data_IF_589683321532
#
_entry.id   IF_589683321532
#
_cell.length_a   1.000
_cell.length_b   1.000
_cell.length_c   1.000
_cell.angle_alpha   90.00
_cell.angle_beta   90.00
_cell.angle_gamma   90.00
#
_symmetry.space_group_name_H-M   'P 1'
#
loop_
_entity.id
_entity.type
_entity.pdbx_description
1 polymer ?
#
# COMPACT_ATOMS: atom_id res chain seq x y z
N UNK A 1 10.52 -11.38 -16.19
CA UNK A 1 12.01 -12.33 -16.35
C UNK A 1 13.18 -11.48 -16.00
N UNK A 2 13.43 -10.71 -17.40
CA UNK A 2 14.21 -9.68 -17.78
C UNK A 2 15.28 -8.64 -16.42
N UNK A 3 13.91 -8.73 -15.50
CA UNK A 3 14.34 -7.06 -14.59
C UNK A 3 15.03 -8.50 -13.13
N UNK A 4 14.10 -9.21 -12.94
CA UNK A 4 14.90 -10.75 -12.01
C UNK A 4 16.14 -11.06 -12.49
N UNK A 5 16.22 -11.53 -13.67
CA UNK A 5 17.68 -11.84 -14.26
C UNK A 5 18.91 -10.96 -13.72
N UNK A 6 18.16 -9.00 -14.41
CA UNK A 6 19.40 -8.70 -14.42
C UNK A 6 19.67 -8.23 -12.76
N UNK A 7 18.61 -8.35 -11.87
CA UNK A 7 18.78 -7.95 -10.35
C UNK A 7 19.74 -9.22 -10.02
N UNK A 8 19.14 -10.06 -10.29
CA UNK A 8 19.99 -11.49 -9.91
C UNK A 8 21.92 -11.65 -10.38
N UNK A 9 21.75 -10.95 -11.78
CA UNK A 9 23.35 -10.97 -12.23
C UNK A 9 24.21 -9.85 -11.63
N UNK A 10 23.21 -9.17 -11.08
CA UNK A 10 24.13 -7.83 -9.66
C UNK A 10 24.06 -8.27 -8.57
N UNK A 11 23.96 -9.52 -7.96
CA UNK A 11 24.21 -10.13 -6.71
C UNK A 11 25.98 -10.69 -6.97
N UNK A 12 26.77 -10.13 -6.30
CA UNK A 12 27.97 -10.37 -6.82
C UNK A 12 28.34 -11.46 -5.67
N UNK A 13 28.93 -12.91 -5.98
CA UNK A 13 29.19 -13.71 -5.02
C UNK A 13 28.33 -14.96 -5.18
N UNK A 14 26.84 -15.10 -5.88
CA UNK A 14 25.81 -15.49 -5.33
C UNK A 14 25.47 -16.07 -6.33
N UNK A 15 25.59 -17.72 -6.41
CA UNK A 15 25.16 -18.79 -7.50
C UNK A 15 23.79 -18.86 -7.27
N UNK A 16 23.19 -19.67 -8.66
CA UNK A 16 21.77 -19.80 -8.73
C UNK A 16 21.02 -21.24 -7.50
N UNK A 17 22.11 -21.85 -7.19
CA UNK A 17 21.68 -23.04 -5.92
C UNK A 17 21.89 -22.30 -5.21
N UNK A 18 22.44 -21.32 -4.45
CA UNK A 18 22.20 -20.71 -3.59
C UNK A 18 21.04 -19.69 -3.31
N UNK A 19 20.16 -19.65 -4.28
CA UNK A 19 18.77 -19.53 -3.99
C UNK A 19 18.08 -20.23 -3.20
N UNK A 20 17.22 -20.02 -2.21
CA UNK A 20 16.57 -21.01 -2.01
C UNK A 20 14.94 -20.59 -1.79
N UNK A 21 14.76 -19.49 -1.73
CA UNK A 21 13.28 -19.22 -2.20
C UNK A 21 13.29 -17.95 -2.85
N UNK A 22 11.58 -17.80 -3.40
CA UNK A 22 11.20 -16.85 -4.14
C UNK A 22 9.70 -16.80 -3.45
N UNK A 23 9.72 -14.94 -3.06
CA UNK A 23 8.45 -14.67 -3.24
C UNK A 23 7.92 -12.95 -3.59
N UNK A 24 7.18 -12.47 -3.75
CA UNK A 24 6.59 -11.06 -4.21
C UNK A 24 5.59 -10.24 -3.07
N UNK A 25 5.99 -8.91 -3.02
CA UNK A 25 5.08 -8.25 -2.60
C UNK A 25 4.75 -7.09 -4.26
N UNK A 26 3.31 -7.08 -3.81
CA UNK A 26 2.75 -6.52 -5.56
C UNK A 26 1.49 -5.72 -4.59
N UNK A 27 1.39 -4.44 -6.03
CA UNK A 27 -0.17 -3.80 -5.45
C UNK A 27 -1.02 -5.22 -5.73
N UNK A 28 -2.43 -4.78 -4.83
CA UNK A 28 -2.96 -5.23 -4.53
C UNK A 28 -4.49 -5.24 -5.15
N UNK A 29 -5.82 -6.16 -5.62
CA UNK A 29 -7.09 -5.95 -6.38
C UNK A 29 -7.12 -5.57 -7.94
N UNK A 30 -6.24 -6.56 -8.34
CA UNK A 30 -5.72 -6.49 -9.89
C UNK A 30 -7.30 -8.02 -10.14
N UNK A 31 -7.30 -7.64 -11.54
CA UNK A 31 -7.95 -8.51 -11.99
C UNK A 31 -7.35 -9.78 -13.17
N UNK A 32 -6.71 -10.53 -13.10
CA UNK A 32 -6.04 -11.58 -14.16
C UNK A 32 -6.56 -13.05 -14.17
N UNK A 33 -7.33 -12.92 -15.64
CA UNK A 33 -8.15 -14.09 -15.97
C UNK A 33 -7.11 -15.12 -16.71
N UNK A 34 -7.27 -16.17 -16.21
CA UNK A 34 -6.10 -17.01 -16.92
C UNK A 34 -7.29 -18.72 -17.38
N UNK A 35 -6.40 -19.21 -18.58
CA UNK A 35 -6.91 -20.34 -18.62
C UNK A 35 -6.18 -21.96 -17.79
N UNK A 36 -6.39 -22.63 -18.32
CA UNK A 36 -6.24 -23.64 -17.84
C UNK A 36 -4.66 -24.05 -18.16
N UNK A 37 -3.95 -24.01 -18.60
CA UNK A 37 -2.41 -23.37 -18.58
C UNK A 37 -1.47 -21.94 -18.16
N UNK A 38 -2.40 -21.54 -17.28
CA UNK A 38 -1.98 -20.77 -16.79
C UNK A 38 -1.83 -19.26 -17.78
N UNK A 39 -2.37 -19.10 -19.04
CA UNK A 39 -2.10 -17.96 -19.72
C UNK A 39 -3.51 -17.13 -19.57
N UNK A 40 -3.03 -15.63 -19.56
CA UNK A 40 -3.70 -14.60 -19.73
C UNK A 40 -4.54 -14.75 -20.67
N UNK A 41 -5.94 -14.76 -20.89
CA UNK A 41 -6.97 -14.55 -21.28
C UNK A 41 -7.41 -13.23 -22.08
N UNK A 42 -7.10 -12.02 -21.66
CA UNK A 42 -7.05 -10.71 -21.97
C UNK A 42 -6.18 -9.90 -20.74
N UNK A 43 -5.50 -8.82 -21.28
CA UNK A 43 -5.03 -7.67 -20.76
C UNK A 43 -5.53 -8.01 -19.07
N UNK A 44 -4.40 -7.96 -17.99
CA UNK A 44 -5.29 -7.40 -16.72
C UNK A 44 -5.41 -6.31 -16.72
N UNK A 45 -6.70 -6.01 -15.48
CA UNK A 45 -7.35 -5.09 -15.40
C UNK A 45 -6.40 -4.60 -13.84
N UNK A 46 -5.51 -3.19 -13.31
CA UNK A 46 -5.37 -3.13 -12.39
C UNK A 46 -6.12 -2.36 -11.29
N UNK A 47 -5.51 -2.42 -10.33
CA UNK A 47 -6.54 -1.69 -9.41
C UNK A 47 -6.97 -0.27 -9.18
N UNK A 48 -6.36 0.69 -10.52
CA UNK A 48 -6.65 2.11 -11.32
C UNK A 48 -7.46 1.80 -12.29
N UNK A 49 -7.92 0.40 -12.72
CA UNK A 49 -9.32 0.12 -14.07
C UNK A 49 -10.53 0.54 -13.46
N UNK A 50 -11.17 1.77 -13.41
CA UNK A 50 -12.57 2.22 -12.92
C UNK A 50 -13.72 1.76 -14.36
N UNK A 51 -13.63 1.01 -15.10
CA UNK A 51 -14.38 0.51 -16.43
C UNK A 51 -15.71 0.13 -15.83
N UNK A 52 -16.02 -0.86 -14.84
CA UNK A 52 -16.78 -1.12 -14.33
C UNK A 52 -17.97 -0.82 -13.56
N UNK A 53 -18.46 0.38 -13.78
CA UNK A 53 -19.45 1.29 -13.18
C UNK A 53 -20.60 1.01 -13.46
N UNK A 54 -21.08 0.41 -14.56
CA UNK A 54 -22.72 -0.16 -14.85
C UNK A 54 -23.03 -1.15 -14.00
N UNK A 55 -21.91 -1.93 -13.65
CA UNK A 55 -21.70 -3.51 -12.97
C UNK A 55 -21.43 -2.79 -11.53
N UNK A 56 -20.52 -2.20 -11.34
CA UNK A 56 -21.11 -1.43 -9.69
C UNK A 56 -22.62 -0.98 -9.26
N UNK A 57 -23.29 -0.45 -10.30
CA UNK A 57 -24.66 0.20 -10.08
C UNK A 57 -25.45 -0.76 -9.94
N UNK A 58 -25.64 -1.44 -11.24
CA UNK A 58 -26.04 -3.17 -11.14
C UNK A 58 -26.37 -3.69 -9.79
N UNK A 59 -25.17 -4.11 -9.50
CA UNK A 59 -24.28 -4.97 -8.23
C UNK A 59 -24.61 -4.54 -7.09
N UNK A 60 -24.34 -3.45 -6.29
CA UNK A 60 -24.30 -3.05 -5.27
C UNK A 60 -25.04 -1.65 -5.26
N UNK A 61 -25.26 -0.78 -6.08
CA UNK A 61 -24.89 0.71 -5.62
C UNK A 61 -27.25 0.85 -6.69
N UNK A 62 -27.84 0.25 -6.17
CA UNK A 62 -29.73 0.15 -6.47
C UNK A 62 -29.99 0.17 -5.12
N UNK A 63 -31.51 0.59 -4.94
CA UNK A 63 -32.27 0.63 -4.48
C UNK A 63 -31.93 1.76 -2.62
N UNK A 64 -32.76 1.26 -2.00
CA UNK A 64 -32.32 2.27 -0.76
C UNK A 64 -30.68 1.91 -0.24
N UNK A 65 -30.04 3.11 -0.26
CA UNK A 65 -28.91 2.80 0.17
C UNK A 65 -27.66 3.76 1.48
N UNK A 66 -26.97 3.40 1.49
CA UNK A 66 -26.31 4.01 2.86
C UNK A 66 -24.31 3.45 2.36
N UNK A 67 -24.10 4.76 2.38
CA UNK A 67 -22.47 4.45 2.00
C UNK A 67 -22.09 3.80 0.62
N UNK A 68 -22.94 4.28 -0.38
CA UNK A 68 -23.05 3.86 -1.78
C UNK A 68 -23.61 2.33 -1.93
N UNK A 69 -24.02 1.71 -0.63
CA UNK A 69 -24.22 0.11 -1.23
C UNK A 69 -25.82 -0.09 -0.83
N UNK A 70 -26.81 -0.79 -1.41
CA UNK A 70 -27.66 -0.86 -1.23
C UNK A 70 -27.96 -1.81 0.24
N UNK A 71 -28.43 -1.67 1.29
CA UNK A 71 -28.77 -1.51 2.86
C UNK A 71 -28.73 -2.99 3.10
N UNK A 72 -29.02 -4.59 2.78
CA UNK A 72 -29.11 -5.47 2.90
C UNK A 72 -28.09 -5.85 2.45
N UNK A 73 -27.51 -5.56 1.20
CA UNK A 73 -25.71 -6.36 0.68
C UNK A 73 -25.14 -5.76 1.73
N UNK A 74 -24.98 -4.26 1.83
CA UNK A 74 -24.08 -3.62 2.88
C UNK A 74 -24.00 -4.78 4.45
N UNK A 75 -25.14 -4.63 5.17
CA UNK A 75 -25.12 -5.46 6.18
C UNK A 75 -24.43 -7.00 5.69
N UNK A 76 -25.14 -7.79 4.67
CA UNK A 76 -24.27 -8.92 4.48
C UNK A 76 -22.49 -9.10 4.48
N UNK A 77 -21.81 -7.96 3.53
CA UNK A 77 -20.73 -7.92 3.77
C UNK A 77 -20.12 -7.30 5.10
N UNK A 78 -20.44 -6.68 5.90
CA UNK A 78 -20.32 -6.40 6.78
C UNK A 78 -20.19 -7.32 7.83
N UNK A 79 -21.07 -8.26 7.90
CA UNK A 79 -20.81 -9.77 8.89
C UNK A 79 -20.07 -10.86 8.11
N UNK A 80 -19.88 -10.66 6.82
CA UNK A 80 -18.96 -11.63 6.52
C UNK A 80 -17.45 -11.33 6.06
N UNK A 81 -17.45 -10.24 5.54
CA UNK A 81 -16.04 -9.65 4.79
C UNK A 81 -15.76 -8.71 5.74
N UNK A 82 -16.27 -8.01 6.61
CA UNK A 82 -15.68 -6.66 7.49
C UNK A 82 -15.48 -5.66 6.37
N UNK A 83 -14.99 -6.04 4.97
CA UNK A 83 -15.13 -4.46 4.30
C UNK A 83 -16.28 -4.73 2.61
N UNK A 84 -16.95 -3.25 2.11
CA UNK A 84 -17.40 -3.15 1.44
C UNK A 84 -17.27 -3.45 -0.15
N UNK A 85 -17.66 -3.69 -0.96
CA UNK A 85 -17.28 -3.59 -2.38
C UNK A 85 -18.37 -2.15 -2.78
N UNK A 86 -17.56 -1.05 -2.61
CA UNK A 86 -18.49 0.26 -3.08
C UNK A 86 -17.95 0.86 -3.83
N UNK A 87 -16.31 0.26 -4.61
CA UNK A 87 -15.68 1.38 -4.91
C UNK A 87 -15.73 0.88 -6.63
N UNK A 88 -15.85 1.59 -7.93
CA UNK A 88 -15.51 0.97 -9.53
C UNK A 88 -14.74 0.40 -9.49
N UNK A 89 -13.54 0.67 -8.88
CA UNK A 89 -11.70 0.38 -8.73
C UNK A 89 -12.07 -1.08 -8.37
N UNK A 90 -12.83 -2.03 -7.30
CA UNK A 90 -13.31 -3.42 -6.64
C UNK A 90 -12.74 -4.65 -7.97
N UNK A 91 -12.48 -5.22 -7.47
CA UNK A 91 -11.71 -6.05 -9.10
C UNK A 91 -13.32 -7.36 -8.93
N UNK A 92 -13.81 -7.05 -7.93
CA UNK A 92 -15.48 -8.29 -8.05
C UNK A 92 -16.21 -7.21 -9.59
N UNK A 93 -16.31 -5.92 -9.87
CA UNK A 93 -16.94 -5.41 -10.93
C UNK A 93 -16.54 -4.88 -12.08
N UNK A 94 -15.34 -5.69 -12.17
CA UNK A 94 -13.81 -5.88 -12.86
C UNK A 94 -14.48 -7.39 -13.72
N UNK A 95 -13.99 -8.28 -12.99
CA UNK A 95 -14.72 -9.87 -13.15
C UNK A 95 -16.44 -9.53 -14.02
N UNK A 96 -17.40 -9.10 -12.80
CA UNK A 96 -18.53 -8.91 -14.20
C UNK A 96 -18.45 -8.19 -15.12
N UNK A 97 -17.69 -7.06 -15.50
CA UNK A 97 -17.27 -6.40 -16.60
C UNK A 97 -17.13 -7.30 -17.68
N UNK A 98 -15.92 -8.28 -17.72
CA UNK A 98 -15.36 -9.18 -18.22
C UNK A 98 -16.42 -10.27 -18.57
N UNK A 99 -17.29 -10.67 -18.11
CA UNK A 99 -18.11 -11.47 -18.09
C UNK A 99 -19.51 -10.88 -19.49
N UNK A 100 -19.71 -9.54 -18.87
CA UNK A 100 -21.10 -8.84 -19.53
C UNK A 100 -20.25 -8.53 -21.04
N UNK A 101 -19.31 -7.78 -21.06
CA UNK A 101 -18.51 -6.99 -22.16
C UNK A 101 -17.95 -8.03 -23.60
N UNK A 102 -17.20 -9.02 -22.67
CA UNK A 102 -15.88 -10.19 -23.23
C UNK A 102 -16.14 -11.95 -23.43
N UNK A 103 -18.04 -11.70 -23.40
CA UNK A 103 -18.39 -13.16 -22.84
C UNK A 103 -17.41 -14.73 -24.24
N UNK A 104 -17.05 -14.12 -25.04
CA UNK A 104 -15.94 -15.09 -25.46
C UNK A 104 -14.66 -15.40 -24.91
N UNK A 105 -14.04 -14.40 -24.75
CA UNK A 105 -13.09 -14.69 -23.42
C UNK A 105 -13.47 -15.19 -21.64
N UNK A 106 -14.65 -14.73 -21.30
CA UNK A 106 -15.04 -15.27 -20.45
C UNK A 106 -15.20 -16.63 -20.10
N UNK A 107 -16.22 -17.35 -21.21
CA UNK A 107 -15.98 -19.02 -21.32
C UNK A 107 -15.19 -19.51 -21.55
N UNK A 108 -13.56 -19.48 -21.25
CA UNK A 108 -12.43 -19.55 -21.52
C UNK A 108 -11.41 -19.31 -20.05
N UNK A 109 -12.31 -18.96 -19.10
CA UNK A 109 -11.68 -18.41 -17.47
C UNK A 109 -11.56 -19.73 -17.02
N UNK A 110 -10.37 -20.11 -16.43
CA UNK A 110 -10.38 -21.65 -15.49
C UNK A 110 -10.11 -21.08 -14.17
N UNK A 111 -9.10 -19.73 -13.73
CA UNK A 111 -8.97 -19.21 -12.59
C UNK A 111 -9.00 -17.66 -12.69
N UNK A 112 -9.06 -17.02 -11.69
CA UNK A 112 -9.45 -15.58 -11.40
C UNK A 112 -8.00 -15.32 -10.14
N UNK A 113 -7.18 -14.50 -10.73
CA UNK A 113 -6.04 -14.50 -10.20
C UNK A 113 -5.57 -12.87 -10.14
N UNK A 114 -4.85 -12.40 -8.96
CA UNK A 114 -4.25 -10.89 -8.86
C UNK A 114 -2.91 -11.25 -9.63
N UNK A 115 -2.09 -10.11 -9.63
CA UNK A 115 -0.83 -10.05 -9.94
C UNK A 115 0.09 -10.44 -9.61
N UNK A 116 0.90 -10.93 -8.60
CA UNK A 116 1.58 -11.79 -7.44
C UNK A 116 1.76 -13.36 -8.01
N UNK A 117 -0.19 -13.68 -7.45
CA UNK A 117 -0.87 -14.94 -7.96
C UNK A 117 -0.27 -15.39 -9.50
N UNK A 118 -0.75 -14.64 -10.34
CA UNK A 118 -0.32 -14.65 -11.63
C UNK A 118 1.37 -14.74 -11.96
N UNK A 119 2.09 -14.26 -11.08
CA UNK A 119 3.27 -14.71 -10.82
C UNK A 119 3.89 -15.71 -11.10
N UNK A 120 3.35 -16.32 -9.47
CA UNK A 120 3.46 -17.59 -8.94
C UNK A 120 2.68 -18.62 -9.50
N UNK A 121 1.94 -18.87 -10.36
CA UNK A 121 1.40 -19.29 -11.76
C UNK A 121 2.34 -19.20 -12.82
N UNK A 122 3.00 -18.98 -13.27
CA UNK A 122 3.98 -18.75 -13.96
C UNK A 122 5.48 -19.60 -13.87
N UNK A 123 5.46 -19.24 -12.55
CA UNK A 123 6.84 -19.70 -12.44
C UNK A 123 6.60 -21.04 -11.57
N UNK A 124 5.16 -21.75 -11.03
CA UNK A 124 5.15 -23.20 -10.61
C UNK A 124 4.19 -24.19 -11.43
N UNK A 125 3.23 -23.35 -12.26
CA UNK A 125 1.83 -24.05 -12.81
C UNK A 125 0.49 -23.76 -11.69
N UNK A 126 1.15 -23.55 -10.63
CA UNK A 126 0.10 -23.69 -9.30
C UNK A 126 -1.04 -22.97 -9.66
N UNK A 127 -2.22 -22.51 -9.32
CA UNK A 127 -3.20 -21.79 -9.03
C UNK A 127 -4.13 -21.38 -7.98
N UNK A 128 -3.06 -20.88 -7.24
CA UNK A 128 -3.05 -20.51 -5.73
C UNK A 128 -3.76 -18.73 -5.30
N UNK A 129 -4.11 -18.38 -4.35
CA UNK A 129 -4.06 -17.08 -3.90
C UNK A 129 -4.11 -16.89 -2.62
N UNK A 130 -2.82 -16.21 -2.15
CA UNK A 130 -2.91 -15.60 -0.48
C UNK A 130 -3.91 -15.24 0.30
N UNK A 131 -4.39 -15.78 1.51
CA UNK A 131 -5.81 -14.92 2.65
C UNK A 131 -5.14 -13.24 2.35
N UNK A 132 -4.44 -12.69 2.31
CA UNK A 132 -4.62 -11.44 1.99
C UNK A 132 -4.93 -10.85 0.73
N UNK A 133 -4.71 -11.37 -0.31
CA UNK A 133 -5.24 -11.18 -2.03
C UNK A 133 -6.42 -11.39 -1.85
N UNK A 134 -6.97 -12.93 -1.38
CA UNK A 134 -8.05 -13.14 -1.14
C UNK A 134 -9.00 -12.33 -0.98
N UNK A 135 -8.72 -12.00 0.71
CA UNK A 135 -9.55 -10.90 0.83
C UNK A 135 -9.56 -9.46 0.15
N UNK A 136 -8.56 -8.83 -0.67
CA UNK A 136 -8.76 -7.88 -1.19
C UNK A 136 -9.45 -7.99 -2.67
N UNK A 137 -9.82 -9.71 -3.15
CA UNK A 137 -11.32 -9.72 -3.63
C UNK A 137 -12.34 -9.24 -3.46
N UNK A 138 -12.28 -9.34 -1.76
CA UNK A 138 -14.09 -8.63 -1.13
C UNK A 138 -14.89 -10.07 -0.85
N UNK A 139 -14.34 -10.98 -1.45
CA UNK A 139 -15.01 -12.67 -1.30
C UNK A 139 -14.35 -13.40 -0.51
N UNK A 140 -13.95 -12.59 0.41
CA UNK A 140 -12.98 -13.33 1.74
C UNK A 140 -13.92 -13.47 2.89
N UNK A 141 -14.51 -15.06 3.33
CA UNK A 141 -15.02 -14.42 5.05
C UNK A 141 -14.09 -14.44 5.64
N UNK A 142 -14.12 -13.13 6.68
CA UNK A 142 -13.36 -13.35 7.91
C UNK A 142 -13.35 -13.65 9.23
N UNK A 143 -14.63 -14.48 9.31
CA UNK A 143 -15.34 -15.19 10.70
C UNK A 143 -14.57 -15.68 11.10
N UNK A 144 -13.86 -15.69 12.37
CA UNK A 144 -12.96 -16.63 13.18
C UNK A 144 -13.64 -18.13 12.96
N UNK A 145 -13.22 -19.50 12.65
CA UNK A 145 -13.15 -20.64 12.16
C UNK A 145 -14.22 -20.52 10.52
N UNK A 146 -14.17 -19.41 9.99
CA UNK A 146 -15.16 -19.43 8.64
C UNK A 146 -14.04 -19.31 7.57
N UNK A 147 -13.13 -18.74 7.80
CA UNK A 147 -12.15 -18.25 7.16
C UNK A 147 -11.85 -19.05 5.91
N UNK A 148 -11.77 -18.00 3.88
CA UNK A 148 -11.85 -18.52 2.95
C UNK A 148 -12.93 -17.77 2.35
N UNK A 149 -12.82 -18.33 0.75
CA UNK A 149 -14.12 -18.13 -0.10
C UNK A 149 -15.61 -18.20 0.29
N UNK A 150 -16.12 -17.11 0.93
CA UNK A 150 -17.40 -16.66 1.05
C UNK A 150 -18.33 -16.77 -0.02
N UNK A 151 -19.13 -17.69 -0.07
CA UNK A 151 -19.82 -18.34 -0.87
C UNK A 151 -21.54 -17.52 -0.84
N UNK A 152 -21.81 -16.88 0.15
CA UNK A 152 -23.02 -16.18 0.27
C UNK A 152 -23.09 -14.72 -0.24
N UNK A 153 -21.36 -14.11 -0.14
CA UNK A 153 -21.23 -12.98 -1.17
C UNK A 153 -21.31 -13.28 -2.76
N UNK A 154 -20.29 -14.64 -2.71
CA UNK A 154 -20.16 -15.06 -4.25
C UNK A 154 -21.43 -15.16 -5.28
N UNK A 155 -22.37 -15.49 -4.17
CA UNK A 155 -23.90 -15.64 -5.03
C UNK A 155 -24.54 -14.50 -5.25
N UNK A 156 -24.73 -13.35 -4.27
CA UNK A 156 -24.92 -12.25 -4.30
C UNK A 156 -24.09 -11.07 -5.57
N UNK A 157 -22.84 -11.82 -5.41
CA UNK A 157 -22.55 -10.59 -6.55
C UNK A 157 -22.30 -11.35 -8.01
N UNK A 158 -22.54 -12.55 -8.07
CA UNK A 158 -22.82 -13.42 -9.46
C UNK A 158 -21.15 -13.57 -9.90
N UNK A 159 -20.53 -13.90 -8.71
CA UNK A 159 -19.06 -14.85 -8.81
C UNK A 159 -19.04 -16.12 -8.82
N UNK A 160 -18.22 -16.85 -10.28
CA UNK A 160 -18.60 -18.26 -9.84
C UNK A 160 -17.56 -18.67 -9.07
N UNK A 161 -17.39 -19.58 -8.26
CA UNK A 161 -16.42 -20.06 -7.51
C UNK A 161 -15.41 -20.87 -7.74
N UNK A 162 -15.80 -21.55 -9.08
CA UNK A 162 -14.71 -22.58 -9.79
C UNK A 162 -13.45 -21.42 -10.52
N UNK A 163 -14.10 -20.48 -10.29
CA UNK A 163 -12.56 -19.32 -11.18
C UNK A 163 -12.17 -18.75 -9.82
N UNK A 164 -12.47 -18.90 -8.56
CA UNK A 164 -11.49 -18.89 -7.26
C UNK A 164 -10.24 -19.88 -7.42
N UNK A 165 -9.32 -19.76 -6.73
CA UNK A 165 -7.71 -20.21 -7.01
C UNK A 165 -7.93 -21.26 -5.16
N UNK A 166 -7.55 -22.33 -5.13
CA UNK A 166 -6.82 -22.42 -3.79
C UNK A 166 -6.47 -21.51 -2.53
N UNK A 167 -6.72 -21.23 -1.39
CA UNK A 167 -6.37 -20.02 -0.54
C UNK A 167 -5.57 -20.85 -0.19
N UNK A 168 -3.77 -20.03 0.25
CA UNK A 168 -2.75 -20.53 1.09
C UNK A 168 -2.66 -19.60 1.72
N UNK A 169 -1.60 -19.74 2.86
CA UNK A 169 -1.07 -18.51 4.22
C UNK A 169 0.39 -17.62 3.09
N UNK A 170 0.60 -16.55 3.47
CA UNK A 170 1.38 -16.21 2.67
C UNK A 170 2.68 -16.47 3.14
N UNK A 171 2.92 -17.20 4.26
CA UNK A 171 4.34 -18.19 4.45
C UNK A 171 4.42 -19.65 3.91
N UNK A 172 3.66 -19.32 3.07
CA UNK A 172 3.11 -21.28 2.73
C UNK A 172 4.28 -21.35 1.46
N UNK A 173 4.93 -22.29 1.31
CA UNK A 173 5.29 -22.93 -0.03
C UNK A 173 4.66 -23.74 -0.89
N UNK A 174 3.91 -22.70 -1.77
CA UNK A 174 3.11 -22.83 -2.86
C UNK A 174 3.22 -23.70 -4.08
N UNK A 175 4.51 -23.92 -4.64
CA UNK A 175 4.91 -24.62 -5.56
C UNK A 175 6.82 -24.77 -5.61
N UNK A 176 7.11 -24.87 -6.79
CA UNK A 176 8.53 -25.12 -7.41
C UNK A 176 9.14 -24.24 -8.49
N UNK A 177 9.83 -23.58 -9.15
CA UNK A 177 10.19 -23.29 -10.08
C UNK A 177 10.18 -24.38 -11.17
N UNK A 178 9.72 -24.17 -12.08
CA UNK A 178 9.53 -25.05 -12.95
C UNK A 178 10.96 -24.80 -14.39
N UNK A 179 11.24 -25.76 -15.02
CA UNK A 179 12.56 -25.95 -15.67
C UNK A 179 12.30 -24.60 -16.99
N UNK A 180 11.05 -24.27 -17.46
CA UNK A 180 10.99 -23.50 -18.25
C UNK A 180 11.30 -21.87 -17.55
N UNK A 181 10.26 -21.65 -16.67
CA UNK A 181 10.43 -20.42 -15.46
C UNK A 181 11.85 -20.48 -15.41
N UNK A 182 12.86 -21.48 -14.40
CA UNK A 182 14.60 -21.55 -14.36
C UNK A 182 15.07 -21.28 -15.56
N UNK A 183 14.52 -21.61 -16.86
CA UNK A 183 15.78 -21.00 -18.15
C UNK A 183 15.39 -19.68 -17.97
N UNK A 184 13.82 -18.89 -18.12
CA UNK A 184 14.05 -17.90 -18.06
C UNK A 184 14.09 -16.45 -17.20
N UNK A 185 14.43 -17.10 -16.18
CA UNK A 185 14.91 -16.60 -14.88
C UNK A 185 16.21 -16.60 -14.55
N UNK A 186 17.36 -17.27 -15.15
CA UNK A 186 18.94 -17.42 -14.95
C UNK A 186 18.69 -18.19 -13.74
N UNK A 187 17.37 -19.08 -12.90
CA UNK A 187 17.54 -19.55 -11.67
C UNK A 187 17.65 -21.01 -11.62
N UNK A 188 18.12 -22.39 -10.34
CA UNK A 188 17.80 -22.99 -10.26
C UNK A 188 16.12 -23.56 -10.47
N UNK A 189 16.08 -25.08 -11.13
CA UNK A 189 14.74 -25.46 -11.37
C UNK A 189 14.50 -26.21 -9.91
N UNK A 190 13.65 -26.22 -9.43
CA UNK A 190 13.21 -26.59 -8.37
C UNK A 190 12.99 -25.77 -6.74
N UNK A 191 13.63 -24.42 -7.19
CA UNK A 191 13.68 -23.00 -5.93
C UNK A 191 12.41 -22.99 -6.06
N UNK A 192 11.96 -22.99 -4.59
CA UNK A 192 11.28 -22.99 -3.61
C UNK A 192 9.92 -21.44 -4.09
N UNK A 193 9.06 -21.54 -4.21
CA UNK A 193 8.20 -20.31 -4.38
C UNK A 193 7.28 -20.22 -3.12
N UNK A 194 7.48 -19.06 -2.63
CA UNK A 194 6.04 -18.93 -1.48
C UNK A 194 4.83 -17.69 -1.67
N UNK A 195 4.17 -17.90 -1.32
CA UNK A 195 2.79 -16.96 -1.25
C UNK A 195 3.08 -15.79 -1.16
N UNK A 196 3.86 -14.94 -0.38
CA UNK A 196 4.19 -13.89 -0.30
C UNK A 196 3.02 -12.50 0.52
N UNK A 197 2.72 -11.72 -0.41
CA UNK A 197 1.81 -10.97 -0.08
C UNK A 197 1.80 -9.25 -0.47
N UNK A 198 0.36 -8.69 -0.04
CA UNK A 198 -0.11 -7.38 -1.32
C UNK A 198 0.70 -6.71 -0.04
N UNK A 199 1.24 -5.15 -1.11
CA UNK A 199 2.11 -4.06 -0.19
C UNK A 199 0.92 -3.59 0.96
N UNK A 200 -0.25 -3.67 0.99
CA UNK A 200 -0.86 -3.34 2.32
C UNK A 200 -0.72 -4.51 3.51
N UNK A 201 -0.18 -5.25 2.98
CA UNK A 201 -0.22 -6.72 4.03
C UNK A 201 1.71 -6.22 4.28
N UNK A 202 2.53 -6.45 3.07
CA UNK A 202 3.96 -6.94 3.76
C UNK A 202 4.52 -5.86 3.98
N UNK A 203 4.22 -4.56 3.53
CA UNK A 203 5.16 -3.26 4.28
C UNK A 203 5.35 -3.25 5.70
N UNK A 204 4.10 -3.30 6.71
CA UNK A 204 3.83 -3.47 7.61
C UNK A 204 4.95 -4.11 8.40
N UNK A 205 5.11 -5.58 7.79
CA UNK A 205 6.01 -7.03 8.21
C UNK A 205 7.14 -6.29 8.04
N UNK A 206 7.85 -5.98 6.91
CA UNK A 206 8.92 -5.75 6.81
C UNK A 206 9.40 -4.49 7.21
N UNK A 207 8.74 -3.42 7.90
CA UNK A 207 9.04 -2.16 8.87
C UNK A 207 9.23 -2.72 9.97
N UNK A 208 9.10 -4.21 10.15
CA UNK A 208 8.58 -4.82 12.23
C UNK A 208 7.67 -4.02 12.52
N UNK A 209 6.48 -3.74 12.02
CA UNK A 209 5.44 -3.67 12.48
C UNK A 209 4.18 -4.57 12.72
N UNK A 210 4.66 -5.56 13.60
CA UNK A 210 3.74 -7.04 13.47
C UNK A 210 3.02 -7.13 15.14
N UNK A 211 3.91 -6.93 15.74
CA UNK A 211 3.01 -6.79 17.06
C UNK A 211 1.45 -5.90 17.54
N UNK A 212 0.43 -6.31 18.09
CA UNK A 212 -0.72 -5.98 18.49
C UNK A 212 -0.40 -4.79 18.86
N UNK A 213 -1.23 -3.74 18.26
CA UNK A 213 -1.04 -2.19 18.56
C UNK A 213 0.22 -1.63 17.90
N UNK A 214 1.19 -2.01 17.07
CA UNK A 214 1.76 -1.43 16.25
C UNK A 214 1.41 -0.91 15.23
N UNK A 215 1.95 0.39 15.07
CA UNK A 215 1.86 1.24 14.27
C UNK A 215 2.55 1.27 12.80
N UNK A 216 2.33 1.77 12.01
CA UNK A 216 3.24 1.84 10.97
C UNK A 216 2.63 2.53 10.03
N UNK A 217 3.43 4.07 9.57
CA UNK A 217 3.44 4.75 7.94
C UNK A 217 3.69 4.13 6.96
N UNK A 218 3.57 4.76 6.09
CA UNK A 218 4.08 4.59 4.44
C UNK A 218 3.77 5.82 3.72
N UNK A 219 4.77 6.43 3.15
CA UNK A 219 4.61 7.83 2.41
C UNK A 219 5.05 7.12 1.31
N UNK A 220 4.77 6.64 0.17
CA UNK A 220 5.29 6.47 -1.48
C UNK A 220 4.66 7.81 -2.23
N UNK A 221 3.53 7.02 -3.24
CA UNK A 221 3.36 7.93 -4.20
C UNK A 221 1.59 8.14 -3.72
N UNK A 222 1.09 7.19 -2.86
CA UNK A 222 -0.10 7.25 -1.83
C UNK A 222 0.64 6.75 -0.49
N UNK A 223 -0.01 7.02 0.25
CA UNK A 223 0.28 6.89 1.34
C UNK A 223 -0.79 6.25 2.31
N UNK A 224 -0.16 5.57 3.60
CA UNK A 224 -1.14 4.94 4.45
C UNK A 224 -0.64 5.25 6.05
N UNK A 225 -2.00 4.78 6.53
CA UNK A 225 -1.49 4.72 7.98
C UNK A 225 -2.20 3.01 8.40
N UNK A 226 -1.30 2.57 8.54
CA UNK A 226 -1.74 0.73 9.29
C UNK A 226 -1.78 0.19 10.68
N UNK A 227 -2.38 -0.04 11.32
CA UNK A 227 -2.16 -0.50 12.59
C UNK A 227 -2.56 -2.18 13.45
N UNK A 228 -1.62 -2.55 13.31
CA UNK A 228 -1.98 -4.14 13.72
C UNK A 228 -2.42 -4.20 14.54
N UNK A 229 -4.26 -5.36 14.38
CA UNK A 229 -5.29 -5.34 15.59
C UNK A 229 -5.33 -6.80 15.04
N UNK A 230 -6.04 -7.71 16.72
CA UNK A 230 -6.10 -8.99 16.11
C UNK A 230 -7.63 -9.44 15.81
N UNK A 231 -8.26 -8.20 15.18
CA UNK A 231 -9.48 -8.88 14.90
C UNK A 231 -10.07 -7.48 13.99
N UNK A 232 -10.97 -8.77 13.45
CA UNK A 232 -11.77 -7.51 12.11
C UNK A 232 -12.25 -6.11 12.66
N UNK A 233 -12.33 -4.88 12.18
CA UNK A 233 -12.39 -3.81 12.84
C UNK A 233 -13.25 -2.90 11.36
N UNK A 234 -13.91 -2.26 11.28
CA UNK A 234 -14.23 -1.11 10.55
C UNK A 234 -14.92 0.06 11.23
N UNK A 235 -14.50 1.32 10.61
CA UNK A 235 -15.24 2.52 11.03
C UNK A 235 -15.74 2.54 9.58
N UNK A 236 -17.06 2.89 9.25
CA UNK A 236 -18.04 3.35 8.00
C UNK A 236 -17.93 4.79 8.05
N UNK A 237 -17.59 5.38 8.94
CA UNK A 237 -17.84 7.29 9.20
C UNK A 237 -15.95 7.92 8.71
N UNK A 238 -15.34 6.80 8.89
CA UNK A 238 -13.53 7.13 8.38
C UNK A 238 -13.38 6.56 7.30
N UNK A 239 -14.17 5.57 6.36
CA UNK A 239 -13.78 5.30 5.37
C UNK A 239 -12.66 3.89 6.08
N UNK A 240 -12.21 3.37 6.36
CA UNK A 240 -11.59 2.52 7.43
C UNK A 240 -11.70 1.30 7.56
N UNK A 241 -11.13 0.41 7.31
CA UNK A 241 -11.63 -0.88 7.28
C UNK A 241 -10.30 -1.88 8.21
N UNK A 242 -10.12 -2.64 8.64
CA UNK A 242 -9.05 -3.80 8.99
C UNK A 242 -8.93 -5.32 8.09
N UNK A 243 -7.76 -4.92 7.04
CA UNK A 243 -7.31 -6.07 6.10
C UNK A 243 -6.82 -6.97 6.54
N UNK A 244 -7.11 -8.23 6.42
CA UNK A 244 -6.09 -9.47 6.44
C UNK A 244 -4.99 -9.05 6.51
N UNK A 245 -3.99 -9.48 7.71
CA UNK A 245 -2.51 -8.89 7.83
C UNK A 245 -1.71 -10.44 6.76
N UNK A 246 -0.52 -10.15 6.29
CA UNK A 246 0.31 -11.54 6.11
C UNK A 246 0.47 -12.50 7.32
N UNK A 247 0.38 -12.39 8.93
CA UNK A 247 -0.14 -13.04 9.34
C UNK A 247 -1.80 -13.54 9.58
N UNK A 248 -1.90 -15.13 9.41
CA UNK A 248 -3.57 -14.60 9.53
C UNK A 248 -4.21 -14.62 10.65
N UNK A 249 -3.19 -14.36 11.54
CA UNK A 249 -3.89 -14.01 13.44
C UNK A 249 -3.89 -12.83 13.61
N UNK A 250 -3.61 -11.74 12.67
CA UNK A 250 -4.03 -10.46 12.48
C UNK A 250 -4.60 -9.92 11.61
N UNK A 251 -4.89 -8.55 11.45
CA UNK A 251 -5.42 -8.08 10.78
C UNK A 251 -4.67 -6.42 10.87
N UNK A 252 -4.31 -5.48 9.60
CA UNK A 252 -3.99 -4.09 9.79
C UNK A 252 -5.19 -3.27 9.00
N UNK A 253 -5.66 -2.18 11.02
CA UNK A 253 -6.51 -1.71 10.36
C UNK A 253 -5.95 -0.22 9.53
N UNK A 254 -6.67 0.35 8.32
CA UNK A 254 -5.90 0.91 7.81
C UNK A 254 -6.96 1.89 7.14
N UNK A 255 -5.69 2.74 6.91
CA UNK A 255 -6.44 4.01 6.56
C UNK A 255 -5.64 4.63 5.57
N UNK A 256 -6.06 4.92 4.06
CA UNK A 256 -5.27 5.59 2.75
C UNK A 256 -5.81 6.96 2.53
N UNK A 257 -4.49 7.35 2.32
CA UNK A 257 -4.04 8.78 1.72
C UNK A 257 -4.11 8.86 -0.02
N UNK A 258 -4.69 9.11 -0.89
CA UNK A 258 -4.57 9.13 -2.46
C UNK A 258 -3.41 9.71 -2.66
N UNK A 259 -2.76 10.93 -2.14
CA UNK A 259 -1.56 11.58 -2.55
C UNK A 259 -0.81 12.04 -1.50
N UNK A 260 0.34 11.00 -1.61
CA UNK A 260 1.44 11.51 -0.15
C UNK A 260 2.85 12.22 -0.94
N UNK A 261 3.81 11.58 -1.26
CA UNK A 261 4.96 11.90 -1.90
C UNK A 261 5.10 12.67 -2.98
N UNK A 262 3.84 11.97 -3.46
CA UNK A 262 3.31 12.65 -5.30
C UNK A 262 2.52 14.27 -4.91
N UNK A 263 2.89 14.68 -3.66
CA UNK A 263 2.54 15.88 -3.23
C UNK A 263 4.17 16.74 -3.26
N UNK A 264 4.97 15.85 -2.79
CA UNK A 264 6.60 16.80 -3.37
C UNK A 264 6.90 16.63 -4.41
N UNK A 265 6.75 15.16 -4.99
CA UNK A 265 6.71 15.48 -6.67
C UNK A 265 6.33 16.53 -7.34
N UNK A 266 4.71 16.99 -6.73
CA UNK A 266 4.32 18.06 -7.39
C UNK A 266 5.15 19.41 -7.22
N UNK A 267 5.36 19.62 -5.98
CA UNK A 267 6.17 20.76 -5.57
C UNK A 267 7.36 20.95 -6.43
N UNK A 268 8.39 19.72 -6.52
CA UNK A 268 9.16 19.54 -7.20
C UNK A 268 8.53 20.19 -8.64
N UNK A 269 7.72 19.29 -9.48
CA UNK A 269 7.90 19.81 -10.94
C UNK A 269 7.29 21.25 -11.34
N UNK A 270 6.31 21.55 -10.50
CA UNK A 270 5.65 22.99 -10.01
C UNK A 270 6.18 24.10 -9.64
N UNK A 271 6.70 24.00 -8.72
CA UNK A 271 7.61 25.03 -7.70
C UNK A 271 9.05 24.92 -7.62
N UNK A 272 9.69 24.26 -8.37
CA UNK A 272 11.22 24.40 -7.94
C UNK A 272 11.59 23.83 -9.29
N UNK A 273 11.41 22.94 -10.24
CA UNK A 273 11.91 23.09 -11.62
C UNK A 273 11.42 23.69 -12.83
N UNK A 274 10.22 24.43 -12.87
CA UNK A 274 10.30 25.10 -13.73
C UNK A 274 10.72 26.41 -13.76
N UNK A 275 11.14 26.99 -12.74
CA UNK A 275 12.46 27.85 -13.05
C UNK A 275 13.86 27.31 -13.05
N UNK A 276 13.72 26.44 -12.91
CA UNK A 276 15.47 25.69 -12.85
C UNK A 276 15.53 25.53 -14.10
N UNK A 277 14.39 24.41 -14.84
CA UNK A 277 14.37 24.47 -16.16
C UNK A 277 14.25 25.30 -17.02
N UNK A 278 13.68 26.72 -17.07
CA UNK A 278 14.00 27.95 -17.60
C UNK A 278 15.26 28.00 -17.74
N UNK A 279 15.78 28.25 -16.18
CA UNK A 279 17.69 28.45 -16.40
C UNK A 279 18.74 27.45 -16.97
N UNK A 280 18.31 26.43 -16.80
CA UNK A 280 19.44 25.41 -17.50
C UNK A 280 18.52 25.47 -18.66
N UNK A 281 17.64 25.39 -19.26
CA UNK A 281 17.68 25.27 -20.66
C UNK A 281 18.62 27.14 -21.45
N UNK A 282 18.60 28.27 -20.43
CA UNK A 282 19.33 29.38 -20.73
C UNK A 282 20.93 29.19 -20.74
N UNK A 283 21.07 28.71 -19.53
CA UNK A 283 22.50 29.07 -18.96
C UNK A 283 23.02 27.33 -18.84
N UNK A 284 22.35 26.31 -18.99
CA UNK A 284 23.12 25.29 -18.25
C UNK A 284 24.12 24.70 -19.58
N UNK A 285 25.01 23.40 -19.09
CA UNK A 285 26.11 23.02 -19.79
C UNK A 285 25.49 21.94 -20.09
N UNK A 286 26.17 21.44 -21.19
CA UNK A 286 25.16 20.39 -22.24
C UNK A 286 25.23 19.06 -21.42
N UNK A 287 26.24 19.03 -20.48
CA UNK A 287 27.06 17.97 -19.64
C UNK A 287 25.86 17.20 -18.84
N UNK A 288 24.92 18.30 -17.99
CA UNK A 288 23.93 17.72 -16.60
C UNK A 288 23.01 16.91 -17.25
N UNK A 289 23.16 15.81 -17.29
CA UNK A 289 21.51 15.06 -17.44
C UNK A 289 20.83 15.55 -16.76
N UNK A 290 19.14 15.52 -16.66
CA UNK A 290 17.78 15.94 -16.49
C UNK A 290 17.91 15.01 -15.24
N UNK A 291 18.47 13.91 -15.15
CA UNK A 291 18.08 12.47 -15.05
C UNK A 291 18.60 12.83 -12.58
N UNK A 292 20.13 13.46 -13.54
CA UNK A 292 20.97 13.76 -12.30
C UNK A 292 20.34 15.08 -11.72
N UNK A 293 19.89 16.09 -11.96
CA UNK A 293 19.52 16.77 -11.31
C UNK A 293 17.98 16.72 -10.76
N UNK A 294 17.67 15.96 -11.36
CA UNK A 294 16.14 15.74 -10.53
C UNK A 294 16.45 14.42 -9.55
N UNK A 295 17.32 13.97 -9.40
CA UNK A 295 18.04 12.91 -8.57
C UNK A 295 18.17 13.96 -6.94
N UNK A 296 18.77 14.91 -7.38
CA UNK A 296 19.68 15.50 -6.19
C UNK A 296 18.80 16.87 -5.88
N UNK A 297 17.37 17.06 -6.13
CA UNK A 297 16.48 18.04 -6.27
C UNK A 297 15.93 17.66 -5.02
N UNK A 298 15.09 15.99 -4.41
CA UNK A 298 14.94 16.03 -3.14
C UNK A 298 15.08 15.89 -2.13
N UNK A 299 16.54 15.92 -2.07
CA UNK A 299 17.67 16.06 -0.88
C UNK A 299 17.86 17.85 -0.93
N UNK A 300 17.60 18.49 -1.83
CA UNK A 300 17.62 20.04 -1.80
C UNK A 300 16.29 20.81 -1.48
N UNK A 301 14.77 20.03 -1.37
CA UNK A 301 14.17 20.24 -1.28
C UNK A 301 13.83 19.86 0.39
N UNK A 302 14.70 18.98 1.09
CA UNK A 302 14.80 18.45 2.25
C UNK A 302 15.68 19.56 2.70
N UNK A 303 17.09 20.34 2.41
CA UNK A 303 17.36 21.35 3.12
C UNK A 303 16.33 22.66 2.89
N UNK A 304 16.27 22.95 1.67
CA UNK A 304 15.01 24.01 1.57
C UNK A 304 14.02 23.90 3.48
N UNK A 305 13.28 22.85 2.90
CA UNK A 305 12.56 22.66 4.43
C UNK A 305 12.81 22.89 5.79
N UNK A 306 14.24 22.08 5.82
CA UNK A 306 14.77 22.71 7.35
C UNK A 306 15.45 24.06 7.78
N UNK A 307 15.86 24.56 7.00
CA UNK A 307 15.46 25.97 6.94
C UNK A 307 14.55 26.70 7.42
N UNK A 308 13.02 26.51 7.32
CA UNK A 308 11.77 26.96 7.48
C UNK A 308 11.50 26.47 9.29
N UNK A 309 10.87 27.81 9.61
CA UNK A 309 10.35 27.46 11.61
C UNK A 309 9.40 26.18 11.22
N UNK A 310 8.81 25.33 12.24
CA UNK A 310 8.07 24.23 12.28
C UNK A 310 6.27 25.01 12.05
N UNK A 311 5.63 24.73 11.48
CA UNK A 311 4.66 25.09 11.05
C UNK A 311 4.63 26.54 10.14
N UNK A 312 5.55 26.24 9.10
CA UNK A 312 5.69 27.03 8.31
C UNK A 312 5.25 28.60 8.18
N UNK A 313 5.41 29.34 9.30
CA UNK A 313 4.72 30.48 9.50
C UNK A 313 3.58 30.93 9.58
N UNK A 314 2.64 29.63 9.85
CA UNK A 314 1.09 29.04 9.89
C UNK A 314 0.44 29.33 8.55
N UNK A 315 0.92 28.89 7.60
CA UNK A 315 0.60 28.48 6.03
C UNK A 315 0.41 26.42 6.41
N UNK A 316 -0.51 26.81 6.00
CA UNK A 316 -1.19 25.25 6.02
C UNK A 316 -1.73 24.48 4.38
N UNK A 317 -1.25 23.17 4.50
CA UNK A 317 -1.44 22.55 2.76
C UNK A 317 -2.30 21.39 3.40
N UNK A 318 -3.34 21.55 2.60
CA UNK A 318 -4.13 20.06 2.23
C UNK A 318 -4.14 19.14 1.04
N UNK A 319 -3.35 18.11 1.42
CA UNK A 319 -2.39 16.88 0.35
C UNK A 319 -3.47 16.55 -0.16
N UNK A 320 -4.98 16.97 -0.65
CA UNK A 320 -5.79 16.16 -1.39
C UNK A 320 -5.81 16.71 -3.19
N UNK A 321 -4.42 16.55 -3.89
CA UNK A 321 -3.89 16.92 -5.12
C UNK A 321 -5.21 16.17 -6.15
N UNK A 322 -5.27 15.01 -5.59
CA UNK A 322 -6.42 13.75 -6.47
C UNK A 322 -7.73 13.45 -5.84
N UNK A 323 -7.83 14.46 -4.82
CA UNK A 323 -9.11 13.46 -4.43
C UNK A 323 -8.42 13.17 -2.77
N UNK A 324 -9.73 12.62 -1.59
CA UNK A 324 -9.33 12.49 -0.79
C UNK A 324 -10.06 10.81 -0.18
N UNK A 325 -9.56 9.86 0.23
CA UNK A 325 -10.02 8.72 0.36
C UNK A 325 -10.35 8.40 2.38
N UNK A 326 -9.26 9.07 3.26
CA UNK A 326 -9.21 8.54 4.24
C UNK A 326 -8.92 10.21 4.86
N UNK A 327 -9.62 10.28 6.17
CA UNK A 327 -11.26 10.21 6.79
C UNK A 327 -12.12 10.42 6.57
N UNK A 328 -12.19 10.69 5.36
CA UNK A 328 -13.20 11.31 4.82
C UNK A 328 -12.89 11.09 3.04
N UNK A 329 -14.40 10.36 2.46
CA UNK A 329 -13.76 10.48 0.86
C UNK A 329 -15.00 11.59 -0.25
N UNK A 330 -14.18 11.87 -0.30
CA UNK A 330 -14.69 13.16 -1.52
C UNK A 330 -13.78 12.92 -3.00
N UNK A 331 -13.86 12.59 -4.00
CA UNK A 331 -13.12 12.40 -4.81
C UNK A 331 -12.48 13.98 -5.88
N UNK A 332 -13.82 14.73 -5.42
CA UNK A 332 -13.09 16.19 -6.04
C UNK A 332 -12.52 16.96 -4.86
N UNK A 333 -11.85 16.67 -3.85
CA UNK A 333 -11.67 17.54 -2.95
C UNK A 333 -10.00 17.63 -3.44
N UNK A 334 -9.45 18.80 -3.27
CA UNK A 334 -8.10 19.23 -3.77
C UNK A 334 -7.26 20.03 -2.96
N UNK A 335 -6.19 20.07 -3.35
CA UNK A 335 -5.16 21.03 -2.60
C UNK A 335 -5.61 22.48 -2.28
N UNK A 336 -5.50 22.74 -0.91
CA UNK A 336 -5.32 24.28 -0.88
C UNK A 336 -4.09 24.62 0.28
N UNK A 337 -3.43 25.83 -0.18
CA UNK A 337 -2.80 26.57 0.94
C UNK A 337 -3.72 27.95 1.41
N UNK A 338 -3.47 27.14 2.91
CA UNK A 338 -4.47 28.31 3.70
C UNK A 338 -3.39 29.32 4.25
N UNK A 339 -3.96 30.62 4.51
CA UNK A 339 -2.95 31.59 5.52
C UNK A 339 -2.02 32.31 4.99
N UNK A 340 -1.68 32.25 3.55
CA UNK A 340 -0.72 32.96 2.73
C UNK A 340 -1.06 34.74 2.86
N UNK A 341 0.58 35.10 3.88
CA UNK A 341 0.53 36.42 3.54
C UNK A 341 1.72 37.26 2.81
N UNK A 342 1.80 38.45 3.06
CA UNK A 342 3.02 38.68 1.89
C UNK A 342 4.28 38.47 3.08
N UNK A 343 4.44 38.14 4.07
CA UNK A 343 6.01 37.53 4.56
C UNK A 343 5.70 35.83 4.15
N UNK A 344 5.11 35.30 3.57
CA UNK A 344 5.23 34.18 3.03
C UNK A 344 6.17 33.81 1.36
N UNK A 345 6.91 33.11 1.66
CA UNK A 345 7.31 33.04 0.22
C UNK A 345 7.41 31.52 0.09
N UNK A 346 7.84 31.04 -1.38
CA UNK A 346 7.88 29.84 -1.67
C UNK A 346 8.04 28.87 -0.74
N UNK A 347 9.19 28.60 0.20
CA UNK A 347 9.93 28.27 0.87
C UNK A 347 9.12 27.76 1.82
N UNK A 348 8.25 28.60 2.40
CA UNK A 348 6.70 28.08 3.48
C UNK A 348 5.76 27.36 2.87
N UNK A 349 5.93 27.63 1.67
CA UNK A 349 4.50 26.71 0.82
C UNK A 349 5.53 25.16 0.40
N UNK A 350 6.94 25.07 0.40
CA UNK A 350 7.14 23.86 -0.59
C UNK A 350 7.33 22.97 1.32
N UNK A 351 7.71 23.66 2.57
CA UNK A 351 7.46 22.67 3.59
C UNK A 351 5.88 23.04 4.26
N UNK A 352 5.47 23.56 3.94
CA UNK A 352 3.78 23.06 4.67
C UNK A 352 3.16 22.39 4.06
N UNK A 353 3.48 22.29 2.41
CA UNK A 353 3.54 20.47 1.63
C UNK A 353 3.35 19.41 2.92
N UNK A 354 4.91 19.16 3.22
CA UNK A 354 5.74 18.19 4.28
C UNK A 354 4.60 18.12 5.14
N UNK A 355 4.18 18.77 5.91
CA UNK A 355 3.44 19.30 7.12
C UNK A 355 2.52 19.13 7.17
N UNK A 356 1.34 19.05 5.82
CA UNK A 356 0.30 19.15 5.42
C UNK A 356 0.07 17.32 5.15
N UNK A 357 0.81 16.61 4.86
CA UNK A 357 1.06 15.23 4.68
C UNK A 357 0.98 14.95 6.23
N UNK A 358 1.95 14.84 6.84
CA UNK A 358 2.21 14.86 8.08
C UNK A 358 1.00 14.60 8.97
N UNK A 359 0.30 15.95 8.92
CA UNK A 359 -1.08 16.12 9.79
C UNK A 359 -1.88 15.21 9.26
N UNK A 360 -1.66 14.92 7.77
CA UNK A 360 -3.35 14.17 7.41
C UNK A 360 -2.76 12.46 8.09
N UNK A 361 -1.91 12.23 7.85
CA UNK A 361 -1.03 10.91 8.88
C UNK A 361 -1.49 10.76 10.24
N UNK A 362 -1.29 11.99 10.84
CA UNK A 362 -1.97 12.20 12.11
C UNK A 362 -3.38 12.08 12.19
N UNK A 363 -3.92 12.98 11.62
CA UNK A 363 -5.65 12.72 11.74
C UNK A 363 -5.87 11.41 11.61
N UNK A 364 -5.17 10.24 10.40
CA UNK A 364 -5.48 9.46 10.16
C UNK A 364 -5.17 8.00 11.52
N UNK A 365 -3.96 8.37 11.91
CA UNK A 365 -3.41 7.62 13.04
C UNK A 365 -4.52 7.82 14.26
N UNK A 366 -4.63 9.25 14.74
CA UNK A 366 -5.38 9.53 15.86
C UNK A 366 -6.90 8.90 15.79
N UNK A 367 -7.57 9.09 14.55
CA UNK A 367 -8.62 8.37 14.40
C UNK A 367 -8.61 7.04 14.52
N UNK A 368 -7.77 6.28 14.00
CA UNK A 368 -7.37 4.41 14.46
C UNK A 368 -7.35 4.33 15.89
N UNK A 369 -6.54 5.26 16.76
CA UNK A 369 -6.41 5.39 17.83
C UNK A 369 -7.80 5.15 18.75
N UNK A 370 -8.86 5.96 18.42
CA UNK A 370 -10.32 6.54 19.02
C UNK A 370 -10.67 4.50 18.93
N UNK A 371 -10.80 4.37 17.96
CA UNK A 371 -11.56 2.67 18.02
C UNK A 371 -10.69 1.46 18.58
N UNK A 372 -9.04 1.69 18.66
CA UNK A 372 -8.28 0.66 19.01
C UNK A 372 -8.02 1.05 20.81
N UNK A 373 -8.63 2.07 21.71
CA UNK A 373 -8.23 2.17 22.84
C UNK A 373 -8.54 1.20 23.84
N UNK A 374 -8.80 -0.24 23.17
CA UNK A 374 -8.94 -1.47 24.01
C UNK A 374 -7.69 -2.00 24.03
N UNK A 375 -6.58 -1.90 22.86
CA UNK A 375 -5.44 -2.59 22.49
C UNK A 375 -4.15 -1.77 23.28
N UNK A 376 -3.00 -2.25 23.91
CA UNK A 376 -1.92 -1.39 23.85
C UNK A 376 -1.25 -0.46 22.85
N UNK A 377 -1.08 0.48 22.40
CA UNK A 377 -1.07 1.36 21.63
C UNK A 377 0.41 1.35 21.62
N UNK A 378 1.59 1.26 20.36
CA UNK A 378 3.28 1.03 20.22
C UNK A 378 3.34 3.01 20.59
N UNK A 379 4.72 3.26 21.81
CA UNK A 379 5.07 4.76 21.98
C UNK A 379 5.92 5.01 20.60
N UNK A 380 5.60 4.17 19.32
CA UNK A 380 6.87 4.41 18.19
C UNK A 380 5.77 4.15 17.28
N UNK A 381 6.35 5.09 15.95
CA UNK A 381 5.45 4.85 15.19
C UNK A 381 6.61 4.00 14.10
N UNK A 382 6.49 3.27 12.95
CA UNK A 382 7.36 2.68 12.08
C UNK A 382 7.17 3.63 10.76
N UNK A 383 7.96 4.41 10.23
CA UNK A 383 8.32 5.41 8.85
C UNK A 383 8.76 4.41 8.00
N UNK A 384 7.75 4.50 6.55
CA UNK A 384 8.68 3.82 6.01
C UNK A 384 8.36 4.32 4.17
N UNK A 385 8.99 4.05 3.26
CA UNK A 385 8.31 4.10 2.00
C UNK A 385 9.46 5.27 1.75
N UNK A 386 9.57 5.59 0.35
CA UNK A 386 10.26 7.12 -0.30
C UNK A 386 10.41 8.13 0.56
N UNK A 387 9.36 8.56 1.45
CA UNK A 387 9.29 9.63 2.15
C UNK A 387 10.04 9.41 3.58
N UNK A 388 10.22 8.33 3.90
CA UNK A 388 11.39 7.92 5.02
C UNK A 388 12.71 7.77 4.76
N UNK A 389 13.19 8.53 3.52
CA UNK A 389 14.46 8.97 3.04
C UNK A 389 15.12 10.53 3.50
N UNK A 390 14.10 11.45 3.79
CA UNK A 390 14.23 12.70 4.20
C UNK A 390 14.45 12.70 5.56
N UNK A 391 15.70 13.13 6.60
CA UNK A 391 15.54 13.22 7.54
C UNK A 391 14.89 14.07 8.21
N UNK A 392 14.90 15.19 7.70
CA UNK A 392 13.75 16.46 7.73
C UNK A 392 12.53 15.95 7.89
N UNK A 393 11.83 15.66 6.62
CA UNK A 393 10.61 14.99 6.91
C UNK A 393 10.55 13.68 7.88
N UNK A 394 11.31 13.50 8.75
CA UNK A 394 11.09 11.88 9.59
C UNK A 394 10.86 13.21 10.89
N UNK A 395 11.87 13.58 10.76
CA UNK A 395 11.70 14.90 12.21
C UNK A 395 10.63 15.53 12.55
N UNK A 396 10.09 16.00 11.37
CA UNK A 396 8.56 16.93 11.23
C UNK A 396 7.59 16.14 11.21
N UNK A 397 7.55 14.75 11.00
CA UNK A 397 6.52 13.87 11.63
C UNK A 397 7.03 13.37 12.47
N UNK A 398 7.85 13.29 13.26
CA UNK A 398 7.61 12.83 14.52
C UNK A 398 7.50 13.83 15.91
N UNK A 399 7.73 15.32 15.19
CA UNK A 399 7.42 16.72 16.00
C UNK A 399 5.76 16.13 16.02
N UNK A 400 4.95 16.43 15.00
CA UNK A 400 3.70 16.60 14.52
C UNK A 400 3.02 15.57 15.38
N UNK A 401 3.00 14.25 15.43
CA UNK A 401 2.67 12.77 15.85
C UNK A 401 3.17 13.21 17.80
N UNK A 402 3.84 13.83 17.94
CA UNK A 402 4.47 13.68 19.40
C UNK A 402 4.98 12.47 19.60
N UNK A 403 5.70 11.45 18.86
CA UNK A 403 6.25 10.16 19.38
C UNK A 403 7.26 10.02 18.59
N UNK A 404 8.16 9.18 18.84
CA UNK A 404 8.97 8.44 18.46
C UNK A 404 8.68 7.47 17.30
N UNK A 405 9.44 8.05 15.89
CA UNK A 405 8.97 7.92 14.76
C UNK A 405 10.73 6.92 14.10
N UNK A 406 10.66 5.81 14.04
CA UNK A 406 11.11 4.56 13.64
C UNK A 406 11.41 4.59 12.58
N UNK A 407 12.93 4.74 12.02
CA UNK A 407 12.89 4.42 10.00
C UNK A 407 13.82 3.21 10.19
N UNK A 408 13.71 2.16 9.91
CA UNK A 408 14.38 1.27 9.35
C UNK A 408 15.50 1.47 7.86
N UNK A 409 16.59 0.19 8.11
CA UNK A 409 17.39 0.45 6.65
C UNK A 409 16.38 0.20 5.35
N UNK A 410 16.96 0.99 4.55
CA UNK A 410 16.45 0.79 3.51
C UNK A 410 14.82 1.00 3.27
N UNK A 411 14.17 1.96 3.97
CA UNK A 411 13.19 2.19 4.35
C UNK A 411 12.04 2.25 2.89
N UNK A 412 12.80 2.31 1.52
CA UNK A 412 11.75 2.41 0.46
C UNK A 412 11.96 1.05 -0.60
N UNK A 413 12.67 -0.39 0.25
CA UNK A 413 12.80 -1.35 0.01
C UNK A 413 11.84 -2.60 0.74
N UNK A 414 10.95 -2.04 1.71
CA UNK A 414 10.41 -2.92 2.88
C UNK A 414 9.10 -3.70 2.46
N UNK A 415 9.12 -3.67 0.96
CA UNK A 415 7.87 -4.50 0.59
C UNK A 415 8.74 -5.73 -0.19
N UNK A 416 9.59 -5.90 -0.08
CA UNK A 416 11.17 -6.90 -0.48
C UNK A 416 11.24 -7.90 0.84
N UNK A 417 11.50 -6.78 1.98
CA UNK A 417 12.15 -7.53 3.29
C UNK A 417 10.39 -8.06 3.69
N UNK A 418 9.54 -7.68 3.73
CA UNK A 418 8.43 -8.55 4.26
C UNK A 418 8.45 -9.82 3.31
N UNK A 419 8.19 -9.76 1.98
CA UNK A 419 8.43 -10.76 1.25
C UNK A 419 9.51 -12.00 1.31
N UNK A 420 10.93 -11.60 1.72
CA UNK A 420 11.80 -12.25 1.87
C UNK A 420 11.17 -12.68 3.88
N UNK A 421 10.62 -12.09 4.59
CA UNK A 421 10.22 -12.98 6.28
C UNK A 421 8.95 -13.64 6.07
N UNK A 422 8.56 -13.76 5.24
CA UNK A 422 7.63 -14.88 4.62
C UNK A 422 8.59 -16.04 4.12
N UNK A 423 9.05 -16.00 2.93
CA UNK A 423 10.17 -16.80 2.92
C UNK A 423 10.66 -17.72 4.50
N UNK A 424 11.28 -16.53 5.08
CA UNK A 424 12.16 -17.30 6.28
C UNK A 424 11.23 -17.77 7.18
N UNK A 425 10.04 -17.38 7.70
CA UNK A 425 8.94 -18.36 7.85
C UNK A 425 8.91 -19.48 7.48
N UNK A 426 8.00 -19.40 6.10
CA UNK A 426 7.46 -20.58 5.62
C UNK A 426 8.94 -21.82 5.55
N UNK A 427 10.55 -21.64 5.37
CA UNK A 427 10.99 -22.33 5.52
C UNK A 427 11.67 -22.98 6.76
N UNK A 428 10.98 -21.91 7.96
CA UNK A 428 11.20 -22.40 9.35
C UNK A 428 12.63 -21.59 9.84
N UNK A 429 13.18 -21.20 9.73
CA UNK A 429 14.47 -20.27 9.74
C UNK A 429 13.94 -18.89 10.82
N UNK A 430 12.50 -18.59 10.69
CA UNK A 430 12.29 -17.27 11.56
C UNK A 430 10.76 -18.36 12.03
N UNK A 431 10.54 -18.24 14.21
CA UNK A 431 9.61 -19.11 13.95
C UNK A 431 8.37 -18.59 13.80
N UNK A 432 8.04 -17.35 13.81
CA UNK A 432 6.60 -17.00 13.13
C UNK A 432 7.34 -15.21 12.51
N UNK A 433 5.76 -14.65 12.07
CA UNK A 433 5.96 -13.39 11.39
C UNK A 433 6.03 -12.51 12.73
N UNK A 434 5.67 -12.59 13.99
CA UNK A 434 6.04 -11.87 15.08
C UNK A 434 7.64 -11.31 15.46
N UNK A 435 8.29 -12.55 15.16
CA UNK A 435 9.92 -12.95 15.46
C UNK A 435 10.59 -11.72 14.57
N UNK A 436 9.69 -11.23 13.48
CA UNK A 436 10.34 -10.40 12.41
C UNK A 436 11.14 -9.37 12.66
N UNK A 437 10.58 -8.89 14.03
CA UNK A 437 10.36 -7.34 14.31
C UNK A 437 12.21 -6.99 14.74
N UNK A 438 12.40 -8.22 15.66
CA UNK A 438 13.74 -8.62 16.31
C UNK A 438 15.06 -8.60 15.09
N UNK A 439 14.29 -9.12 14.23
CA UNK A 439 15.89 -8.86 12.96
C UNK A 439 15.57 -7.78 11.74
N UNK A 440 14.69 -6.98 11.81
CA UNK A 440 14.73 -5.83 11.01
C UNK A 440 15.72 -4.86 11.76
N UNK A 441 16.53 -4.02 11.22
CA UNK A 441 17.85 -3.57 11.39
C UNK A 441 17.05 -1.86 11.77
N UNK A 442 17.37 -0.94 12.62
CA UNK A 442 16.94 0.45 12.91
C UNK A 442 18.03 1.19 12.54
N UNK A 443 18.00 1.99 11.08
CA UNK A 443 18.40 3.02 11.15
C UNK A 443 18.74 3.99 11.98
N UNK A 444 17.71 4.43 12.30
CA UNK A 444 17.47 6.12 13.10
C UNK A 444 16.29 5.78 13.72
N UNK A 445 15.97 6.70 15.22
CA UNK A 445 15.14 7.06 15.23
C UNK A 445 14.68 8.48 16.16
N UNK A 446 14.03 8.96 15.25
CA UNK A 446 13.60 10.50 15.19
C UNK A 446 12.72 10.96 16.74
N UNK A 447 13.26 11.54 17.78
CA UNK A 447 12.43 11.79 18.75
C UNK A 447 11.68 12.94 18.24
N UNK A 448 10.40 13.41 18.84
CA UNK A 448 10.03 14.69 19.56
C UNK A 448 10.57 15.92 20.04
N UNK A 449 10.49 17.09 19.10
CA UNK A 449 10.69 18.05 19.72
C UNK A 449 10.01 18.90 20.51
N UNK A 450 9.83 18.75 22.16
CA UNK A 450 8.15 18.98 22.50
C UNK A 450 8.31 20.76 22.30
N UNK A 451 9.51 21.34 21.97
CA UNK A 451 9.18 22.73 21.72
C UNK A 451 8.26 23.37 20.13
N UNK A 452 8.05 22.04 19.57
CA UNK A 452 7.20 22.34 18.35
C UNK A 452 5.59 22.10 18.49
N UNK A 453 5.65 21.55 19.96
CA UNK A 453 4.29 20.86 19.71
C UNK A 453 2.89 21.81 19.70
N UNK A 454 3.28 23.01 20.18
CA UNK A 454 2.19 24.20 20.07
C UNK A 454 1.89 24.69 19.06
N UNK A 455 2.96 24.42 18.55
CA UNK A 455 2.58 25.28 16.81
C UNK A 455 1.83 24.52 15.92
N UNK A 456 2.70 22.92 15.81
CA UNK A 456 1.52 22.34 15.31
C UNK A 456 0.39 21.66 15.84
N UNK A 457 -0.08 21.64 17.08
CA UNK A 457 -1.05 21.19 17.43
C UNK A 457 -2.58 22.66 17.08
N UNK A 458 -1.49 24.02 17.49
CA UNK A 458 -2.62 24.69 16.61
C UNK A 458 -3.14 24.75 15.33
N UNK A 459 -1.48 24.30 14.47
CA UNK A 459 -2.48 24.38 12.94
C UNK A 459 -2.83 23.48 12.71
N UNK A 460 -2.82 22.09 13.11
CA UNK A 460 -3.26 20.87 12.94
C UNK A 460 -4.34 21.12 13.49
N UNK A 461 -5.06 21.64 14.55
CA UNK A 461 -6.87 22.06 14.46
C UNK A 461 -7.28 22.71 13.32
N UNK A 462 -7.06 23.70 12.81
CA UNK A 462 -6.79 24.19 11.58
C UNK A 462 -7.05 23.38 10.67
N UNK A 463 -6.11 22.41 10.13
CA UNK A 463 -6.34 21.69 8.77
C UNK A 463 -7.19 20.58 9.28
#
# INVERSE_FOLDING_TARGET
CSTTRNVFNKCVGVTKDQVEGISFCSAMQGLVLVDKAGNCIRRPMTYMDQRAGDELKKGIAHGVQIAGAEVTKLLKYLRYTGAVSSSVKDPIWKYRWVREHEPENFKKVYKWLDVKEYLICRLTGEFVMTQDSAFGTLLYDTRKGHEGWCKPICDMVGVDMKHLPEIKKCTDKVGEVTAKAAEELGLAQGTAVYGGGGDASLIGVGAGAVEIGDAHIYSGTSGWVGTVVPEQMVDTGAMMAAIVGANPETFNYFGELETSNKCVGWVKDHLALDEIGVFLKRYGNATDSLEQVEFNMYDYLEEVIDTIPAGSNGVIFTPWLHGNRCPFEDPNAAGMFFNIRLNVGKTELIRAVVEGICFHMRWMLERQELKTTKYQKSKTVRFCGGGALGETTCQILADILQRDVVVVESPQNIGAVGAAACIAVGMGAIPSIFDVKKLIPVKTTYKPNPANKAVYDRNFKVF
#
